data_IF_318630361208
#
_entry.id   IF_318630361208
#
_cell.length_a   1.000
_cell.length_b   1.000
_cell.length_c   1.000
_cell.angle_alpha   90.00
_cell.angle_beta   90.00
_cell.angle_gamma   90.00
#
_symmetry.space_group_name_H-M   'P 1'
#
loop_
_entity.id
_entity.type
_entity.pdbx_description
1 polymer ?
#
# COMPACT_ATOMS: atom_id res chain seq x y z
N UNK A 1 -5.64 29.75 -2.41
CA UNK A 1 -4.88 29.40 -3.24
C UNK A 1 -3.76 28.28 -2.68
N UNK A 2 -4.08 27.63 -2.50
CA UNK A 2 -2.88 26.62 -1.36
C UNK A 2 -2.44 25.67 -2.88
N UNK A 3 -0.92 26.52 -2.53
CA UNK A 3 0.34 26.76 -3.71
C UNK A 3 0.78 24.80 -3.87
N UNK A 4 0.78 24.25 -5.44
CA UNK A 4 1.29 22.96 -5.74
C UNK A 4 2.11 22.11 -4.29
N UNK A 5 2.34 21.14 -4.34
CA UNK A 5 2.60 20.30 -3.77
C UNK A 5 4.41 20.06 -3.87
N UNK A 6 5.02 20.86 -2.50
CA UNK A 6 6.01 20.08 -2.28
C UNK A 6 5.91 18.53 -2.17
N UNK A 7 6.27 18.04 -3.46
CA UNK A 7 6.65 16.45 -3.26
C UNK A 7 7.49 16.32 -1.91
N UNK A 8 6.87 15.25 -1.45
CA UNK A 8 7.27 14.77 0.11
C UNK A 8 8.85 14.84 -0.28
N UNK A 9 10.04 15.46 0.24
CA UNK A 9 11.07 15.29 0.37
C UNK A 9 11.77 13.91 0.66
N UNK A 10 12.72 13.44 -0.11
CA UNK A 10 13.28 12.03 0.79
C UNK A 10 14.00 12.50 2.02
N UNK A 11 14.01 13.82 2.99
CA UNK A 11 14.09 14.10 3.86
C UNK A 11 12.69 13.79 4.88
N UNK A 12 11.87 14.67 4.54
CA UNK A 12 10.60 14.28 4.78
C UNK A 12 9.93 13.01 5.01
N UNK A 13 10.62 11.95 3.78
CA UNK A 13 9.89 10.84 3.82
C UNK A 13 10.56 9.63 5.10
N UNK A 14 12.13 10.29 4.96
CA UNK A 14 13.05 9.56 6.20
C UNK A 14 12.66 9.48 7.17
N UNK A 15 12.18 11.03 7.66
CA UNK A 15 11.81 11.50 8.86
C UNK A 15 10.24 10.79 9.39
N UNK A 16 9.71 10.79 8.53
CA UNK A 16 7.96 9.94 8.66
C UNK A 16 8.41 8.66 8.67
N UNK A 17 8.98 7.64 8.27
CA UNK A 17 9.35 6.41 8.18
C UNK A 17 10.32 6.16 9.66
N UNK A 18 11.02 7.27 10.40
CA UNK A 18 11.34 7.23 11.70
C UNK A 18 10.65 7.38 13.02
N UNK A 19 9.56 8.42 12.73
CA UNK A 19 8.95 8.79 13.79
C UNK A 19 7.25 8.33 13.91
N UNK A 20 6.52 8.16 12.26
CA UNK A 20 5.30 8.43 12.62
C UNK A 20 4.65 7.09 11.93
N UNK A 21 5.58 6.35 11.31
CA UNK A 21 5.21 5.16 10.15
C UNK A 21 4.93 4.08 11.22
N UNK A 22 2.73 3.39 11.34
CA UNK A 22 2.92 3.17 12.64
C UNK A 22 3.25 1.46 12.19
N UNK A 23 4.78 1.12 12.41
CA UNK A 23 4.94 -0.33 12.14
C UNK A 23 4.26 -1.47 12.54
N UNK A 24 4.10 -1.45 14.46
CA UNK A 24 3.69 -2.50 15.31
C UNK A 24 2.07 -2.62 14.84
N UNK A 25 1.36 -1.68 14.38
CA UNK A 25 -0.44 -1.45 13.99
C UNK A 25 -0.24 -2.41 12.57
N UNK A 26 0.85 -1.83 11.51
CA UNK A 26 0.89 -2.05 10.32
C UNK A 26 1.01 -3.60 9.69
N UNK A 27 1.98 -4.24 11.25
CA UNK A 27 2.29 -5.87 11.25
C UNK A 27 1.21 -6.56 11.46
N UNK A 28 0.52 -5.68 12.97
CA UNK A 28 -0.53 -6.43 13.22
C UNK A 28 -1.72 -7.26 12.05
N UNK A 29 -2.26 -5.54 11.93
CA UNK A 29 -3.08 -5.21 10.96
C UNK A 29 -2.79 -6.36 9.86
N UNK A 30 -1.53 -6.60 9.12
CA UNK A 30 -1.63 -7.30 7.97
C UNK A 30 -1.13 -9.20 8.15
N UNK A 31 -1.16 -9.50 9.54
CA UNK A 31 -0.83 -10.63 10.57
C UNK A 31 -2.60 -11.06 10.65
N UNK A 32 -3.33 -10.16 10.51
CA UNK A 32 -4.50 -10.30 11.55
C UNK A 32 -4.46 -10.78 12.48
N UNK A 33 -3.52 -10.05 13.49
CA UNK A 33 -3.19 -10.17 14.82
C UNK A 33 -3.54 -12.03 15.47
N UNK A 34 -3.02 -12.64 14.33
CA UNK A 34 -2.42 -14.07 14.78
C UNK A 34 -1.17 -14.16 15.65
N UNK A 35 -0.90 -15.31 16.62
CA UNK A 35 0.38 -15.48 17.18
C UNK A 35 1.26 -15.87 16.21
N UNK A 36 1.10 -16.61 15.17
CA UNK A 36 1.83 -17.61 14.25
C UNK A 36 3.14 -16.84 13.25
N UNK A 37 2.73 -15.68 13.67
CA UNK A 37 3.06 -14.12 12.00
C UNK A 37 3.46 -14.93 10.38
N UNK A 38 2.77 -16.04 10.94
CA UNK A 38 2.66 -16.83 9.18
C UNK A 38 2.37 -15.97 7.77
N UNK A 39 0.92 -14.99 7.91
CA UNK A 39 0.47 -14.26 7.59
C UNK A 39 1.54 -13.24 6.84
N UNK A 40 1.81 -12.25 7.85
CA UNK A 40 2.54 -11.30 7.64
C UNK A 40 4.11 -11.76 6.86
N UNK A 41 4.30 -13.11 7.25
CA UNK A 41 5.96 -13.80 6.43
C UNK A 41 5.33 -14.22 4.81
N UNK A 42 4.27 -14.32 4.44
CA UNK A 42 4.17 -14.85 3.73
C UNK A 42 3.21 -13.54 2.54
N UNK A 43 3.41 -12.62 3.25
CA UNK A 43 3.34 -11.23 2.37
C UNK A 43 3.70 -10.96 0.78
N UNK A 44 3.52 -10.32 0.30
CA UNK A 44 3.74 -9.78 -0.82
C UNK A 44 4.11 -8.03 -0.77
N UNK A 45 5.37 -7.37 -0.31
CA UNK A 45 5.35 -5.88 -0.28
C UNK A 45 6.00 -5.40 -1.58
N UNK A 46 5.30 -4.86 -2.52
CA UNK A 46 6.28 -3.91 -3.40
C UNK A 46 6.45 -2.58 -3.09
N UNK A 47 7.44 -2.35 -3.64
CA UNK A 47 8.41 -1.09 -3.28
C UNK A 47 8.19 -0.27 -4.53
N UNK A 48 8.34 0.96 -4.58
CA UNK A 48 8.86 2.10 -6.13
C UNK A 48 10.05 2.76 -5.26
N UNK A 49 11.15 2.78 -5.37
CA UNK A 49 12.20 3.94 -4.84
C UNK A 49 12.17 5.37 -5.69
N UNK A 50 13.19 6.28 -4.96
CA UNK A 50 13.04 7.47 -6.05
C UNK A 50 13.64 7.19 -6.99
N UNK A 51 13.93 6.46 -7.31
CA UNK A 51 14.31 6.02 -9.28
C UNK A 51 13.68 5.70 -9.54
N UNK A 52 12.49 5.55 -9.62
CA UNK A 52 10.76 4.65 -10.34
C UNK A 52 10.91 3.14 -10.49
N UNK A 53 12.69 2.68 -9.71
CA UNK A 53 12.47 1.03 -9.66
C UNK A 53 11.63 0.31 -9.08
N UNK A 54 10.78 0.14 -9.41
CA UNK A 54 9.25 -1.03 -8.96
C UNK A 54 10.13 -2.51 -8.33
N UNK A 55 10.25 -2.94 -7.25
CA UNK A 55 10.99 -3.62 -6.44
C UNK A 55 9.30 -5.01 -5.80
N UNK A 56 9.05 -5.65 -6.90
CA UNK A 56 8.39 -6.80 -6.01
C UNK A 56 8.98 -8.15 -5.58
N UNK A 57 8.00 -8.68 -4.71
CA UNK A 57 8.10 -9.83 -4.44
C UNK A 57 8.94 -9.53 -2.71
N UNK A 58 8.75 -8.67 -2.31
CA UNK A 58 9.71 -8.20 -1.29
C UNK A 58 8.48 -8.98 0.36
N UNK A 59 9.73 -9.69 1.60
CA UNK A 59 8.54 -9.90 2.57
C UNK A 59 9.13 -10.12 3.98
N UNK A 60 9.10 -9.81 4.92
CA UNK A 60 9.58 -9.22 6.36
C UNK A 60 8.87 -10.35 7.14
N UNK A 61 9.73 -10.70 8.17
CA UNK A 61 9.64 -11.68 9.37
C UNK A 61 8.68 -11.21 10.47
N UNK A 62 8.32 -9.55 10.74
CA UNK A 62 7.79 -8.88 11.83
C UNK A 62 8.37 -7.46 11.69
N UNK A 63 7.58 -6.74 12.68
CA UNK A 63 8.11 -5.11 12.72
C UNK A 63 9.35 -4.95 12.86
N UNK A 64 10.50 -4.92 13.13
CA UNK A 64 12.07 -4.76 13.17
C UNK A 64 12.48 -5.09 11.88
N UNK A 65 12.56 -6.11 11.24
CA UNK A 65 12.95 -6.67 9.90
C UNK A 65 12.07 -5.48 8.75
N UNK A 66 10.98 -5.22 8.86
CA UNK A 66 10.02 -4.17 8.20
C UNK A 66 10.46 -2.86 8.19
N UNK A 67 11.11 -2.43 9.78
CA UNK A 67 11.27 -1.14 9.64
C UNK A 67 12.67 -0.85 9.27
N UNK A 68 13.74 -2.26 9.62
CA UNK A 68 15.20 -1.75 9.19
C UNK A 68 14.96 -1.35 7.73
N UNK A 69 13.98 -2.45 6.65
CA UNK A 69 14.50 -2.28 5.35
C UNK A 69 13.53 -1.21 4.44
N UNK A 70 12.48 -0.50 5.33
CA UNK A 70 11.69 0.35 4.92
C UNK A 70 12.70 1.84 5.38
N UNK A 71 13.18 1.88 6.52
CA UNK A 71 14.34 3.27 6.34
C UNK A 71 15.55 3.27 6.32
N UNK A 72 16.06 1.80 5.37
CA UNK A 72 17.26 1.64 5.19
C UNK A 72 16.93 2.08 3.08
N UNK A 73 15.38 1.86 2.49
CA UNK A 73 15.11 1.92 1.39
C UNK A 73 14.58 3.54 1.05
N UNK A 74 14.04 3.43 1.70
CA UNK A 74 13.29 5.18 1.90
C UNK A 74 11.94 4.91 0.89
N UNK A 75 11.31 4.00 0.59
CA UNK A 75 10.63 3.86 -0.48
C UNK A 75 9.39 5.21 -0.95
N UNK A 76 8.99 5.51 -1.71
CA UNK A 76 8.26 7.09 -2.36
C UNK A 76 7.14 5.77 -2.48
N UNK A 77 6.80 4.92 -2.55
CA UNK A 77 5.41 3.99 -2.57
C UNK A 77 5.56 2.74 -1.93
N UNK A 78 4.42 2.38 -1.14
CA UNK A 78 4.63 0.87 -0.95
C UNK A 78 3.22 0.02 -1.03
N UNK A 79 2.93 -0.82 -1.78
CA UNK A 79 1.54 -1.57 -2.25
C UNK A 79 1.78 -2.80 -1.38
N UNK A 80 0.96 -3.21 -1.15
CA UNK A 80 0.29 -4.54 -0.54
C UNK A 80 -0.13 -5.45 -1.62
N UNK A 81 0.45 -6.82 -1.44
CA UNK A 81 0.12 -7.90 -2.22
C UNK A 81 -0.61 -9.02 -1.37
N UNK A 82 -0.71 -10.81 -2.17
CA UNK A 82 -1.44 -11.84 -1.67
C UNK A 82 -0.45 -11.85 -0.64
N UNK A 83 -0.94 -12.49 0.39
CA UNK A 83 -0.59 -13.91 1.07
C UNK A 83 0.12 -14.90 -0.01
N UNK A 84 1.26 -15.43 0.43
CA UNK A 84 1.45 -16.81 -0.68
C UNK A 84 1.82 -18.08 0.48
N UNK A 85 1.95 -19.06 -0.25
CA UNK A 85 2.22 -20.31 0.07
C UNK A 85 3.72 -20.71 0.75
N UNK A 86 4.82 -19.30 0.20
CA UNK A 86 6.28 -19.03 1.29
C UNK A 86 6.74 -17.66 1.07
N UNK A 87 7.49 -17.46 1.64
CA UNK A 87 7.84 -16.15 1.47
C UNK A 87 8.19 -15.54 0.23
N UNK A 88 7.51 -14.46 -0.37
CA UNK A 88 7.87 -13.99 -1.37
C UNK A 88 9.12 -13.74 -2.26
N UNK A 89 9.87 -13.24 -1.01
CA UNK A 89 11.99 -12.84 -1.12
C UNK A 89 12.49 -13.96 -1.95
N UNK A 90 11.81 -15.26 -1.30
CA UNK A 90 12.10 -16.62 -1.69
C UNK A 90 11.90 -17.07 -3.18
N UNK A 91 11.01 -15.97 -3.92
CA UNK A 91 10.50 -17.05 -5.13
C UNK A 91 11.36 -17.57 -5.92
N UNK A 92 12.20 -16.94 -6.07
CA UNK A 92 13.44 -17.22 -7.04
C UNK A 92 14.17 -19.10 -6.83
N UNK A 93 14.11 -19.10 -5.48
CA UNK A 93 15.08 -19.99 -5.33
C UNK A 93 13.62 -21.55 -5.29
N UNK A 94 12.59 -21.06 -5.33
CA UNK A 94 11.46 -21.75 -5.56
C UNK A 94 11.02 -22.72 -7.12
N UNK A 95 10.31 -24.08 -6.92
CA UNK A 95 9.88 -24.72 -8.10
C UNK A 95 8.58 -23.63 -8.65
N UNK A 96 8.23 -23.14 -9.61
CA UNK A 96 7.16 -22.32 -10.14
C UNK A 96 6.17 -22.94 -9.83
N UNK A 97 5.63 -24.10 -9.51
CA UNK A 97 3.94 -24.78 -9.17
C UNK A 97 3.72 -24.89 -7.65
N UNK A 98 5.26 -24.80 -6.92
CA UNK A 98 5.02 -24.69 -4.94
C UNK A 98 4.79 -22.70 -4.67
N UNK A 99 5.14 -21.95 -5.44
CA UNK A 99 4.53 -20.88 -5.31
C UNK A 99 3.17 -20.25 -5.96
N UNK A 100 2.42 -20.12 -4.73
CA UNK A 100 1.03 -19.47 -5.13
C UNK A 100 0.43 -18.30 -4.45
N UNK A 101 -0.42 -17.54 -5.07
CA UNK A 101 -1.27 -16.54 -3.95
C UNK A 101 -1.99 -17.52 -3.30
N UNK A 102 -2.39 -17.24 -1.89
CA UNK A 102 -3.77 -18.06 -1.44
C UNK A 102 -4.66 -17.09 -0.82
N UNK A 103 -4.13 -15.78 -0.03
CA UNK A 103 -5.39 -15.08 0.18
C UNK A 103 -5.13 -13.24 -0.20
N UNK A 104 -5.74 -12.81 -0.21
CA UNK A 104 -5.77 -11.21 -0.15
C UNK A 104 -6.75 -10.69 0.24
N UNK A 105 -7.05 -9.33 0.98
CA UNK A 105 -8.21 -8.83 1.47
C UNK A 105 -8.68 -8.53 0.12
N UNK A 106 -10.29 -8.25 -0.14
CA UNK A 106 -11.10 -7.60 -1.45
C UNK A 106 -10.82 -6.02 -1.08
N UNK A 107 -10.81 -5.34 -2.46
CA UNK A 107 -10.12 -4.46 -2.46
C UNK A 107 -11.12 -3.69 -3.49
N UNK A 108 -11.81 -2.26 -3.24
CA UNK A 108 -12.55 -1.36 -4.01
C UNK A 108 -11.36 -0.02 -4.55
N UNK A 109 -11.48 0.33 -5.51
CA UNK A 109 -10.36 1.40 -6.14
C UNK A 109 -11.56 2.11 -6.78
N UNK A 110 -11.99 3.11 -5.88
CA UNK A 110 -12.50 4.07 -6.61
C UNK A 110 -11.55 5.48 -7.10
N UNK A 111 -12.04 6.22 -8.36
CA UNK A 111 -11.15 7.42 -8.43
C UNK A 111 -12.37 8.16 -9.28
N UNK A 112 -11.87 9.19 -8.55
CA UNK A 112 -12.30 10.80 -9.35
C UNK A 112 -12.72 11.09 -10.99
N UNK A 113 -11.79 10.51 -11.72
CA UNK A 113 -11.13 10.57 -12.89
C UNK A 113 -12.51 10.00 -13.98
N UNK A 114 -13.04 8.62 -13.24
CA UNK A 114 -14.39 7.93 -13.91
C UNK A 114 -15.97 8.63 -13.74
N UNK A 115 -15.80 9.96 -13.07
CA UNK A 115 -16.89 10.68 -13.15
C UNK A 115 -16.47 12.11 -13.98
N UNK A 116 -15.60 12.07 -14.36
CA UNK A 116 -15.09 13.23 -15.28
C UNK A 116 -16.28 13.86 -16.16
N UNK A 117 -17.03 12.97 -16.87
CA UNK A 117 -18.36 13.19 -17.73
C UNK A 117 -19.53 13.40 -17.41
N UNK A 118 -19.78 13.30 -15.68
CA UNK A 118 -20.67 14.06 -15.35
C UNK A 118 -20.49 15.22 -14.28
N UNK A 119 -19.30 15.20 -13.82
CA UNK A 119 -19.17 16.10 -12.95
C UNK A 119 -18.56 17.83 -14.02
N UNK A 120 -18.64 18.53 -12.90
CA UNK A 120 -18.98 19.97 -14.11
C UNK A 120 -17.75 21.37 -13.07
N UNK A 121 -17.39 20.59 -12.25
CA UNK A 121 -16.75 21.36 -10.94
C UNK A 121 -15.25 21.65 -11.04
N UNK A 122 -14.98 20.13 -11.94
CA UNK A 122 -13.27 19.89 -11.94
C UNK A 122 -13.40 18.91 -13.28
N UNK A 123 -11.70 18.12 -13.43
CA UNK A 123 -11.16 17.61 -14.37
C UNK A 123 -10.34 17.07 -14.41
N UNK A 124 -9.80 15.75 -14.76
CA UNK A 124 -8.51 14.98 -14.58
C UNK A 124 -8.62 14.74 -12.83
N UNK A 125 -7.16 14.89 -12.71
CA UNK A 125 -6.89 14.70 -11.02
C UNK A 125 -7.57 15.56 -9.92
N UNK A 126 -7.60 16.83 -10.67
CA UNK A 126 -8.58 17.95 -9.99
C UNK A 126 -9.79 17.31 -9.10
N UNK A 127 -9.77 17.84 -7.71
CA UNK A 127 -11.02 17.59 -6.81
C UNK A 127 -11.38 19.03 -5.97
N UNK A 128 -12.34 19.01 -5.74
CA UNK A 128 -12.87 19.92 -4.48
C UNK A 128 -14.37 19.80 -3.96
N UNK A 129 -14.43 20.46 -2.99
CA UNK A 129 -15.82 19.78 -1.81
C UNK A 129 -16.93 19.33 -2.81
N UNK A 130 -17.47 19.85 -3.53
CA UNK A 130 -18.51 19.32 -5.06
C UNK A 130 -18.82 18.25 -5.50
N UNK A 131 -17.51 17.69 -6.06
CA UNK A 131 -16.83 16.90 -6.61
C UNK A 131 -16.81 15.06 -5.42
N UNK A 132 -15.99 15.95 -4.21
CA UNK A 132 -15.95 14.87 -3.26
C UNK A 132 -17.62 14.23 -2.83
N UNK A 133 -18.51 14.67 -3.04
CA UNK A 133 -19.70 14.22 -2.59
C UNK A 133 -19.66 12.88 -2.92
N UNK A 134 -19.25 12.55 -4.52
CA UNK A 134 -19.27 11.37 -5.33
C UNK A 134 -18.19 9.86 -4.48
N UNK A 135 -17.16 10.51 -3.57
CA UNK A 135 -16.88 9.61 -3.25
C UNK A 135 -17.70 9.62 -1.62
N UNK A 136 -18.35 10.32 -1.22
CA UNK A 136 -18.89 10.22 0.00
C UNK A 136 -20.35 8.82 -0.46
N UNK A 137 -20.34 9.18 -1.60
CA UNK A 137 -22.12 8.23 -1.70
C UNK A 137 -21.19 6.99 -2.36
N UNK A 138 -20.10 6.43 -2.66
CA UNK A 138 -19.65 5.60 -3.10
C UNK A 138 -19.16 4.56 -1.92
N UNK A 139 -18.62 5.53 -0.70
CA UNK A 139 -18.91 4.57 0.50
C UNK A 139 -19.64 3.73 0.89
N UNK A 140 -20.54 5.05 1.16
CA UNK A 140 -22.04 4.38 1.79
C UNK A 140 -22.64 3.70 1.03
N UNK A 141 -22.63 3.50 -0.72
CA UNK A 141 -23.26 2.37 -0.95
C UNK A 141 -22.63 1.52 -0.85
N UNK A 142 -21.25 1.11 -0.59
CA UNK A 142 -20.25 -0.02 -1.06
C UNK A 142 -20.05 -0.83 0.69
N UNK A 143 -20.12 0.76 1.50
CA UNK A 143 -20.56 -0.41 2.93
C UNK A 143 -21.68 -1.11 3.27
N UNK A 144 -22.67 -0.65 2.59
CA UNK A 144 -24.34 -1.01 2.98
C UNK A 144 -24.28 -2.70 2.13
N UNK A 145 -23.45 -2.71 1.01
CA UNK A 145 -23.70 -3.45 0.35
C UNK A 145 -23.23 -5.16 1.10
#
# INVERSE_FOLDING_TARGET
>A
MIKEDEAATPELLSFFYSRFFPYKTYVNWLNYETESNSAFKNRELSITLPSDAYLRYNSYNGEEDLKAEIMKMCPTKIDIGAIYTAKPKDKKTMRLSAFKPVEKELIFDIDMTDYDEIRTCCSGASICYKCWKFMTVAIKIIDVA
#
